data_IF_994196653071
#
_entry.id   IF_994196653071
#
_cell.length_a   1.000
_cell.length_b   1.000
_cell.length_c   1.000
_cell.angle_alpha   90.00
_cell.angle_beta   90.00
_cell.angle_gamma   90.00
#
_symmetry.space_group_name_H-M   'P 1'
#
loop_
_entity.id
_entity.type
_entity.pdbx_description
1 polymer ?
#
# COMPACT_ATOMS: atom_id res chain seq x y z
N UNK A 1 26.42 5.01 -0.74
CA UNK A 1 25.86 3.53 -0.32
C UNK A 1 24.60 3.94 -0.23
N UNK A 2 23.86 3.08 -1.27
CA UNK A 2 22.46 2.90 -1.39
C UNK A 2 22.04 1.69 -0.17
N UNK A 3 21.07 2.77 0.93
CA UNK A 3 20.78 1.52 1.97
C UNK A 3 19.80 0.55 0.98
N UNK A 4 19.39 0.05 2.33
CA UNK A 4 18.48 -1.19 2.52
C UNK A 4 17.37 -0.43 1.82
N UNK A 5 15.80 -1.61 1.19
CA UNK A 5 14.68 -1.02 1.38
C UNK A 5 13.98 -2.24 2.19
N UNK A 6 13.19 -1.33 3.17
CA UNK A 6 12.40 -1.65 4.22
C UNK A 6 11.25 -1.94 4.25
N UNK A 7 10.50 -2.83 4.75
CA UNK A 7 9.33 -3.32 4.16
C UNK A 7 8.34 -2.55 5.27
N UNK A 8 7.30 -2.29 4.71
CA UNK A 8 5.96 -1.36 5.35
C UNK A 8 4.88 -2.10 5.37
N UNK A 9 4.01 -1.88 6.59
CA UNK A 9 2.85 -2.01 6.69
C UNK A 9 1.61 -2.08 5.26
N UNK A 10 0.92 -3.08 5.44
CA UNK A 10 0.13 -2.73 4.09
C UNK A 10 -1.63 -1.83 5.25
N UNK A 11 -1.16 -0.82 5.16
CA UNK A 11 -2.32 0.10 5.81
C UNK A 11 -2.48 1.25 4.96
N UNK A 12 -4.21 1.61 5.13
CA UNK A 12 -4.32 2.77 4.53
C UNK A 12 -4.37 4.14 4.66
N UNK A 13 -3.74 4.48 5.81
CA UNK A 13 -3.01 5.76 6.72
C UNK A 13 -1.59 5.79 6.07
N UNK A 14 -0.69 4.56 6.07
CA UNK A 14 0.34 4.78 5.71
C UNK A 14 0.82 4.66 4.39
N UNK A 15 -0.12 4.41 3.26
CA UNK A 15 -0.65 4.38 1.84
C UNK A 15 -1.26 5.58 1.49
N UNK A 16 -1.80 6.22 2.43
CA UNK A 16 -2.41 7.74 2.13
C UNK A 16 -1.62 8.84 2.33
N UNK A 17 -0.74 8.86 3.11
CA UNK A 17 0.60 9.51 3.12
C UNK A 17 1.30 9.61 2.22
N UNK A 18 1.90 8.31 1.73
CA UNK A 18 3.07 7.46 0.47
C UNK A 18 2.23 8.31 -0.25
N UNK A 19 1.24 8.16 -1.08
CA UNK A 19 0.56 9.11 -2.01
C UNK A 19 0.40 10.16 -2.49
N UNK A 20 -0.08 11.09 -1.01
CA UNK A 20 -0.62 11.93 -1.56
C UNK A 20 0.69 12.73 -0.89
N UNK A 21 1.37 12.91 0.32
CA UNK A 21 2.44 13.76 1.06
C UNK A 21 3.84 13.87 0.29
N UNK A 22 3.90 12.27 0.09
CA UNK A 22 5.51 11.99 -0.33
C UNK A 22 5.61 12.04 -1.64
N UNK A 23 4.90 11.33 -2.30
CA UNK A 23 5.11 11.56 -4.02
C UNK A 23 3.97 12.47 -4.65
N UNK A 24 3.17 13.30 -3.88
CA UNK A 24 2.82 14.86 -4.07
C UNK A 24 1.50 14.71 -4.71
N UNK A 25 0.71 13.30 -5.23
CA UNK A 25 -0.54 13.00 -5.52
C UNK A 25 -1.88 14.15 -5.32
N UNK A 26 -2.70 14.72 -5.76
CA UNK A 26 -3.79 15.42 -5.55
C UNK A 26 -4.91 14.35 -5.41
N UNK A 27 -6.04 14.91 -4.89
CA UNK A 27 -7.41 14.70 -4.86
C UNK A 27 -7.87 13.38 -5.10
N UNK A 28 -6.45 12.62 -4.15
CA UNK A 28 -6.80 10.99 -3.82
C UNK A 28 -6.57 11.07 -2.53
N UNK A 29 -7.57 9.51 -2.52
CA UNK A 29 -7.15 9.14 -0.54
C UNK A 29 -7.02 7.64 -0.92
N UNK A 30 -6.97 6.72 0.42
CA UNK A 30 -6.42 5.24 0.28
C UNK A 30 -8.04 5.03 0.90
N UNK A 31 -8.04 4.02 0.96
CA UNK A 31 -9.48 3.04 1.90
C UNK A 31 -9.13 1.63 1.81
N UNK A 32 -9.03 1.54 3.30
CA UNK A 32 -9.42 -0.26 2.97
C UNK A 32 -10.75 -1.00 2.68
N UNK A 33 -10.31 -2.55 1.20
CA UNK A 33 -11.94 -2.96 1.03
C UNK A 33 -11.74 -3.84 2.05
N UNK A 34 -13.20 -3.94 3.16
CA UNK A 34 -13.04 -5.13 4.24
C UNK A 34 -13.73 -6.33 3.40
N UNK A 35 -15.22 -5.59 2.83
CA UNK A 35 -15.69 -6.78 2.02
C UNK A 35 -15.52 -6.58 0.62
N UNK A 36 -15.87 -7.90 -0.43
CA UNK A 36 -15.66 -7.98 -2.06
C UNK A 36 -17.00 -7.86 -2.38
N UNK A 37 -17.93 -7.34 -2.08
CA UNK A 37 -18.76 -7.26 -2.18
C UNK A 37 -19.15 -6.74 -4.03
N UNK A 38 -20.09 -7.03 -4.65
CA UNK A 38 -20.06 -6.48 -5.91
C UNK A 38 -20.33 -5.13 -6.09
N UNK A 39 -21.41 -4.71 -5.40
CA UNK A 39 -21.65 -2.86 -4.68
C UNK A 39 -20.38 -2.38 -4.10
N UNK A 40 -19.33 -2.64 -3.48
CA UNK A 40 -18.56 -1.77 -2.51
C UNK A 40 -18.04 -1.18 -3.14
N UNK A 41 -17.63 -0.99 -4.91
CA UNK A 41 -17.26 0.24 -5.34
C UNK A 41 -17.93 1.26 -5.91
N UNK A 42 -19.01 1.15 -5.55
CA UNK A 42 -20.02 1.74 -5.73
C UNK A 42 -20.46 3.06 -4.83
N UNK A 43 -20.20 2.93 -3.95
CA UNK A 43 -19.83 4.08 -3.27
C UNK A 43 -18.88 4.80 -3.31
N UNK A 44 -17.80 4.93 -3.85
CA UNK A 44 -17.03 6.01 -4.65
C UNK A 44 -17.64 6.20 -5.85
N UNK A 45 -17.00 7.50 -6.18
CA UNK A 45 -17.32 8.27 -7.39
C UNK A 45 -16.41 8.10 -8.61
N UNK A 46 -14.87 7.71 -8.09
CA UNK A 46 -14.02 7.50 -9.31
C UNK A 46 -13.03 6.24 -8.01
N UNK A 47 -12.50 5.35 -8.77
CA UNK A 47 -11.77 4.24 -8.26
C UNK A 47 -10.34 4.19 -9.13
N UNK A 48 -9.57 4.83 -9.08
CA UNK A 48 -7.98 4.79 -9.26
C UNK A 48 -7.40 3.61 -9.60
N UNK A 49 -7.57 2.61 -8.60
CA UNK A 49 -6.76 1.58 -8.51
C UNK A 49 -6.85 1.00 -7.57
N UNK A 50 -6.79 -0.52 -7.55
CA UNK A 50 -7.01 -1.64 -6.45
C UNK A 50 -5.22 -2.19 -5.93
N UNK A 51 -4.46 -1.74 -4.82
CA UNK A 51 -3.42 -2.24 -4.54
C UNK A 51 -3.91 -3.93 -3.55
N UNK A 52 -3.52 -5.14 -4.20
CA UNK A 52 -3.75 -5.90 -3.15
C UNK A 52 -2.15 -6.59 -2.54
N UNK A 53 -2.06 -7.01 -1.34
CA UNK A 53 -1.43 -7.35 -0.83
C UNK A 53 -1.58 -9.27 -0.33
N UNK A 54 -0.90 -10.12 -0.80
CA UNK A 54 -1.30 -11.32 -0.14
C UNK A 54 -0.17 -11.91 0.14
N UNK A 55 0.07 -12.82 0.65
CA UNK A 55 1.01 -13.93 1.07
C UNK A 55 1.64 -14.74 -0.51
N UNK A 56 2.67 -14.68 -0.66
CA UNK A 56 3.43 -15.31 -1.57
C UNK A 56 3.87 -16.66 -1.25
N UNK A 57 3.64 -17.20 -1.68
CA UNK A 57 3.73 -18.61 -1.94
C UNK A 57 5.04 -19.40 -2.21
N UNK A 58 6.31 -19.59 -1.43
CA UNK A 58 7.79 -19.74 -2.10
C UNK A 58 7.80 -20.83 -3.15
N UNK A 59 6.97 -21.74 -3.40
CA UNK A 59 6.89 -23.05 -4.51
C UNK A 59 5.66 -23.21 -5.22
N UNK A 60 6.09 -21.72 -6.26
CA UNK A 60 6.69 -21.98 -7.61
C UNK A 60 7.32 -20.68 -8.35
N UNK A 61 8.07 -20.92 -8.63
CA UNK A 61 9.06 -19.88 -9.75
C UNK A 61 7.87 -19.88 -10.51
N UNK A 62 7.14 -18.01 -10.46
CA UNK A 62 6.38 -17.93 -10.79
C UNK A 62 6.77 -18.26 -12.53
N UNK A 63 5.55 -18.98 -13.16
CA UNK A 63 5.66 -18.98 -15.15
C UNK A 63 5.82 -17.79 -15.60
N UNK A 64 6.31 -17.12 -15.90
CA UNK A 64 6.54 -15.91 -16.14
C UNK A 64 6.00 -15.79 -17.35
N UNK A 65 4.58 -15.80 -17.29
CA UNK A 65 3.74 -16.07 -18.48
C UNK A 65 4.52 -15.05 -19.62
N UNK A 66 4.73 -15.71 -20.72
CA UNK A 66 5.50 -15.56 -22.23
C UNK A 66 3.93 -15.38 -22.93
N UNK A 67 3.25 -14.99 -22.30
CA UNK A 67 2.32 -13.89 -23.08
C UNK A 67 2.91 -12.86 -23.52
N UNK A 68 3.37 -12.92 -24.71
CA UNK A 68 3.39 -11.56 -25.29
C UNK A 68 2.95 -10.52 -25.22
N UNK A 69 3.30 -9.54 -23.99
CA UNK A 69 2.16 -8.22 -23.72
C UNK A 69 2.14 -7.86 -25.12
N UNK A 70 1.00 -7.37 -25.20
CA UNK A 70 0.51 -6.92 -26.04
C UNK A 70 1.13 -5.47 -26.25
N UNK A 71 2.04 -5.12 -27.06
CA UNK A 71 2.86 -3.89 -27.19
C UNK A 71 2.10 -2.57 -27.32
N UNK A 72 1.14 -3.11 -26.29
CA UNK A 72 0.39 -1.33 -25.89
C UNK A 72 1.27 -0.37 -24.78
N UNK A 73 2.24 0.21 -25.67
CA UNK A 73 3.09 1.49 -25.07
C UNK A 73 2.44 2.29 -24.46
N UNK A 74 0.98 2.22 -24.34
CA UNK A 74 0.23 2.91 -23.34
C UNK A 74 0.27 2.80 -21.96
N UNK A 75 0.01 1.42 -21.91
CA UNK A 75 0.25 0.93 -20.23
C UNK A 75 1.85 1.09 -19.66
N UNK A 76 1.65 2.05 -18.43
CA UNK A 76 2.83 2.42 -17.84
C UNK A 76 3.42 1.21 -17.24
N UNK A 77 4.19 0.69 -17.06
CA UNK A 77 4.69 -1.05 -16.05
C UNK A 77 6.14 -1.04 -15.70
N UNK A 78 6.45 -0.91 -14.77
CA UNK A 78 7.88 -1.37 -13.64
C UNK A 78 7.88 -3.00 -13.18
N UNK A 79 9.22 -3.61 -13.78
CA UNK A 79 9.38 -4.78 -12.82
C UNK A 79 9.67 -4.40 -11.59
N UNK A 80 9.66 -5.38 -10.74
CA UNK A 80 10.35 -5.33 -9.79
C UNK A 80 11.99 -6.11 -9.92
N UNK A 81 13.24 -5.41 -9.33
CA UNK A 81 14.03 -5.78 -9.76
C UNK A 81 15.45 -5.40 -8.61
N UNK A 82 14.43 -4.71 -7.26
CA UNK A 82 15.11 -4.86 -5.93
C UNK A 82 14.21 -5.66 -5.21
N UNK A 83 14.92 -6.44 -3.99
CA UNK A 83 14.15 -7.01 -3.29
C UNK A 83 13.31 -5.74 -1.44
N UNK A 84 11.95 -6.31 -1.60
CA UNK A 84 11.20 -5.12 -0.57
C UNK A 84 10.83 -4.24 -0.61
N UNK A 85 11.10 -3.65 -2.72
CA UNK A 85 10.50 -2.25 -2.75
C UNK A 85 9.39 -2.54 -4.00
N UNK A 86 8.84 -3.71 -3.53
CA UNK A 86 7.07 -4.19 -4.04
C UNK A 86 6.25 -3.10 -3.24
N UNK A 87 6.47 -2.63 -2.02
CA UNK A 87 4.74 -1.54 -1.63
C UNK A 87 5.36 0.21 -2.66
N UNK A 88 6.48 0.72 -3.09
CA UNK A 88 6.56 1.90 -3.59
C UNK A 88 6.82 1.21 -5.06
N UNK A 89 6.90 0.00 -5.76
CA UNK A 89 6.48 -0.51 -7.46
C UNK A 89 5.21 -0.33 -7.33
N UNK A 90 4.40 -1.01 -6.78
CA UNK A 90 2.87 -0.76 -6.67
C UNK A 90 2.13 0.07 -6.61
N UNK A 91 2.90 1.19 -5.77
CA UNK A 91 2.48 2.64 -6.14
C UNK A 91 3.01 3.61 -7.35
N UNK A 92 3.96 3.04 -7.56
CA UNK A 92 4.24 3.60 -8.83
C UNK A 92 3.60 3.14 -9.93
N UNK A 93 4.07 1.82 -10.02
CA UNK A 93 2.89 1.23 -11.50
C UNK A 93 1.38 1.88 -11.14
N UNK A 94 0.73 2.61 -9.88
CA UNK A 94 -0.27 2.83 -10.04
C UNK A 94 -0.64 4.21 -10.82
N UNK A 95 0.58 5.24 -9.93
CA UNK A 95 0.25 6.53 -10.65
C UNK A 95 1.02 7.16 -11.61
N UNK A 96 1.88 6.59 -12.20
CA UNK A 96 2.29 6.32 -13.79
C UNK A 96 1.46 6.26 -14.83
N UNK A 97 0.11 5.30 -14.21
CA UNK A 97 -0.74 5.45 -14.95
C UNK A 97 -1.97 6.27 -15.28
N UNK A 98 -1.66 7.03 -14.12
CA UNK A 98 -3.06 8.35 -13.86
C UNK A 98 -2.82 9.42 -14.35
N UNK A 99 -1.84 9.82 -14.65
CA UNK A 99 -0.84 11.12 -14.95
C UNK A 99 -1.66 12.06 -15.90
N UNK A 100 -2.80 11.34 -17.01
CA UNK A 100 -3.50 12.46 -17.71
C UNK A 100 -5.28 12.31 -16.76
N UNK A 101 -5.02 12.00 -15.69
CA UNK A 101 -6.39 11.85 -14.92
C UNK A 101 -6.26 12.65 -13.90
N UNK A 102 -5.28 12.67 -12.82
CA UNK A 102 -4.69 13.18 -11.38
C UNK A 102 -3.52 14.14 -11.36
N UNK A 103 -3.52 14.64 -10.77
CA UNK A 103 -2.30 15.61 -10.43
C UNK A 103 -1.54 14.56 -10.04
N UNK A 104 -0.24 13.79 -10.34
CA UNK A 104 0.07 13.12 -9.63
C UNK A 104 1.50 13.64 -9.07
N UNK A 105 1.86 15.08 -8.91
CA UNK A 105 2.74 15.68 -8.68
C UNK A 105 3.66 15.70 -9.46
N UNK A 106 4.70 16.45 -9.35
CA UNK A 106 6.24 16.42 -10.11
C UNK A 106 7.26 15.20 -9.98
N UNK A 107 6.95 14.48 -8.71
CA UNK A 107 8.35 13.37 -9.06
C UNK A 107 7.75 12.44 -9.74
N UNK A 108 6.46 12.00 -10.00
CA UNK A 108 5.98 11.17 -10.95
C UNK A 108 5.65 11.65 -12.05
N UNK A 109 5.35 13.40 -12.94
CA UNK A 109 5.56 13.85 -13.60
C UNK A 109 6.98 13.25 -14.27
N UNK A 110 7.95 14.05 -13.90
CA UNK A 110 9.52 13.76 -14.57
C UNK A 110 9.69 12.66 -13.93
N UNK A 111 9.84 11.24 -13.50
CA UNK A 111 9.89 10.10 -13.58
C UNK A 111 9.34 9.30 -14.72
N UNK A 112 8.30 9.83 -15.50
CA UNK A 112 6.86 8.91 -16.39
C UNK A 112 8.24 9.84 -17.86
N UNK A 113 8.23 11.21 -17.62
CA UNK A 113 9.07 11.84 -19.07
C UNK A 113 10.46 11.15 -18.90
N UNK A 114 11.45 10.68 -18.12
CA UNK A 114 12.65 9.99 -18.36
C UNK A 114 12.27 8.73 -18.64
N UNK A 115 11.18 8.15 -18.42
CA UNK A 115 11.38 6.71 -18.12
C UNK A 115 10.52 5.64 -19.55
N UNK A 116 9.28 6.53 -19.82
CA UNK A 116 8.72 6.62 -20.80
C UNK A 116 9.49 5.41 -21.77
N UNK A 117 10.30 5.90 -22.59
CA UNK A 117 11.21 5.40 -23.76
C UNK A 117 11.69 3.60 -22.89
N UNK A 118 11.87 3.05 -22.16
CA UNK A 118 12.49 2.28 -21.37
C UNK A 118 11.58 0.93 -21.63
N UNK A 119 12.21 0.12 -21.43
CA UNK A 119 11.56 -1.39 -21.48
C UNK A 119 11.34 -1.55 -19.58
N UNK A 120 10.57 -2.70 -19.55
CA UNK A 120 10.54 -3.07 -17.86
C UNK A 120 10.91 -3.18 -16.94
N UNK A 121 11.88 -3.81 -17.30
CA UNK A 121 12.71 -4.11 -16.77
C UNK A 121 13.90 -2.50 -16.25
N UNK A 122 14.87 -2.07 -17.41
CA UNK A 122 15.03 -0.71 -16.96
C UNK A 122 14.19 0.35 -16.19
N UNK A 123 12.92 0.61 -16.43
CA UNK A 123 11.87 1.34 -15.73
C UNK A 123 11.68 0.45 -14.43
N UNK A 124 11.83 -0.86 -13.79
CA UNK A 124 12.40 -1.46 -12.59
C UNK A 124 13.91 -0.77 -12.08
N UNK A 125 14.60 -0.77 -12.99
CA UNK A 125 15.96 -0.70 -12.38
C UNK A 125 15.74 0.87 -12.13
N UNK A 126 15.54 1.93 -12.98
CA UNK A 126 14.92 3.37 -12.47
C UNK A 126 14.57 3.56 -11.30
N UNK A 127 13.26 2.97 -10.53
CA UNK A 127 13.04 2.86 -9.63
C UNK A 127 13.80 2.71 -8.57
N UNK A 128 14.32 1.21 -8.34
CA UNK A 128 15.06 0.75 -7.66
C UNK A 128 16.67 2.03 -7.31
N UNK A 129 16.82 2.84 -8.05
CA UNK A 129 17.92 3.43 -7.97
C UNK A 129 17.69 4.88 -7.27
N UNK A 130 16.09 5.35 -7.15
CA UNK A 130 15.92 6.77 -6.79
C UNK A 130 15.99 6.19 -4.96
N UNK A 131 16.91 7.32 -4.82
CA UNK A 131 16.87 7.48 -3.15
C UNK A 131 15.85 7.82 -2.50
N UNK A 132 15.34 9.28 -2.81
CA UNK A 132 13.75 9.62 -2.79
C UNK A 132 12.59 8.35 -2.64
N UNK A 133 12.64 7.33 -3.51
CA UNK A 133 11.52 6.50 -3.50
C UNK A 133 12.00 5.34 -2.36
N UNK A 134 13.17 5.04 -2.41
CA UNK A 134 13.75 4.21 -1.05
C UNK A 134 13.56 5.52 0.37
N UNK A 135 13.42 6.45 0.57
CA UNK A 135 13.53 6.90 1.49
C UNK A 135 12.31 7.17 2.07
N UNK A 136 10.85 7.51 1.02
CA UNK A 136 9.69 7.14 1.22
C UNK A 136 9.02 6.08 1.67
N UNK A 137 9.64 5.34 1.34
CA UNK A 137 9.03 4.02 1.70
C UNK A 137 9.72 3.10 2.97
N UNK A 138 11.16 3.60 3.12
CA UNK A 138 12.09 3.63 4.80
C UNK A 138 11.67 4.48 5.58
N UNK A 139 10.77 6.00 5.58
CA UNK A 139 10.63 6.74 6.10
C UNK A 139 9.11 6.11 6.91
N UNK A 140 8.45 5.43 6.71
CA UNK A 140 7.40 4.04 7.60
C UNK A 140 7.76 3.59 8.20
N UNK A 141 9.50 3.06 8.35
CA UNK A 141 9.93 2.11 9.29
C UNK A 141 10.14 2.76 10.43
N UNK A 142 10.09 1.77 11.24
CA UNK A 142 10.77 2.83 12.92
C UNK A 142 11.82 3.23 12.63
N UNK A 143 12.70 4.14 13.20
CA UNK A 143 14.07 5.06 12.80
C UNK A 143 15.54 3.98 13.31
N UNK A 144 15.11 3.80 14.64
CA UNK A 144 15.86 2.39 15.70
C UNK A 144 16.29 1.13 14.41
N UNK A 145 15.28 0.93 13.50
CA UNK A 145 15.47 0.32 12.47
C UNK A 145 16.63 0.35 11.56
N UNK A 146 16.28 1.34 10.88
CA UNK A 146 17.38 2.37 9.68
C UNK A 146 18.48 2.78 9.78
N UNK A 147 18.61 3.10 11.64
CA UNK A 147 19.93 3.67 12.32
C UNK A 147 20.78 2.32 12.90
N UNK A 148 20.48 1.46 13.48
CA UNK A 148 21.07 0.20 14.30
C UNK A 148 21.49 -0.82 13.32
N UNK A 149 21.57 -1.11 12.23
CA UNK A 149 21.90 -1.71 11.08
C UNK A 149 21.48 -3.09 11.77
N UNK A 150 20.44 -3.01 12.89
CA UNK A 150 19.69 -4.44 13.33
C UNK A 150 19.10 -5.38 12.18
N UNK A 151 19.56 -6.70 12.12
CA UNK A 151 18.57 -7.47 10.75
C UNK A 151 17.67 -7.79 11.53
N UNK A 152 16.61 -7.08 10.53
CA UNK A 152 15.09 -6.78 10.18
C UNK A 152 15.02 -8.27 10.71
N UNK A 153 14.19 -8.49 12.38
CA UNK A 153 14.13 -9.98 12.01
C UNK A 153 12.98 -10.17 11.19
N UNK A 154 13.01 -11.26 10.29
CA UNK A 154 12.73 -11.93 9.48
C UNK A 154 11.71 -12.66 10.47
N UNK A 155 10.26 -12.24 10.08
CA UNK A 155 9.08 -13.27 10.91
C UNK A 155 9.34 -14.46 11.37
N UNK A 156 9.47 -15.04 12.46
CA UNK A 156 9.57 -16.19 12.77
C UNK A 156 8.84 -17.92 11.79
N UNK A 157 8.30 -17.29 10.92
CA UNK A 157 7.42 -18.07 10.20
C UNK A 157 8.27 -18.03 8.75
N UNK A 158 8.78 -17.23 8.51
CA UNK A 158 9.44 -16.86 7.04
C UNK A 158 8.61 -15.99 5.95
N UNK A 159 6.92 -15.84 6.19
CA UNK A 159 6.13 -15.82 5.09
C UNK A 159 6.70 -14.36 4.56
N UNK A 160 6.68 -14.72 2.75
CA UNK A 160 6.65 -13.36 2.21
C UNK A 160 5.48 -12.98 1.57
N UNK A 161 5.69 -11.70 1.49
CA UNK A 161 4.36 -10.62 0.99
C UNK A 161 4.47 -10.29 -0.34
N UNK A 162 3.51 -9.93 -1.06
CA UNK A 162 4.20 -9.41 -2.21
C UNK A 162 2.34 -8.61 -2.76
N UNK A 163 2.68 -7.25 -3.34
CA UNK A 163 2.11 -6.60 -3.77
C UNK A 163 1.43 -5.85 -5.32
N UNK A 164 0.44 -6.54 -5.74
CA UNK A 164 -0.16 -6.14 -6.96
C UNK A 164 -0.96 -4.95 -7.41
N UNK A 165 -1.04 -4.23 -8.25
CA UNK A 165 -1.96 -2.99 -8.73
C UNK A 165 -2.89 -3.69 -9.42
N UNK A 166 -4.55 -3.24 -9.65
CA UNK A 166 -5.39 -3.22 -10.59
C UNK A 166 -5.64 -2.05 -11.39
N UNK A 167 -5.52 -1.56 -12.53
CA UNK A 167 -6.23 -0.67 -13.13
C UNK A 167 -6.80 -0.38 -14.21
N UNK A 168 -7.77 0.66 -14.31
CA UNK A 168 -8.70 0.54 -15.66
C UNK A 168 -8.57 1.92 -16.41
N UNK A 169 -7.95 1.16 -17.14
CA UNK A 169 -6.89 2.07 -18.33
C UNK A 169 -7.46 1.62 -19.68
N UNK A 170 -7.67 2.63 -21.01
CA UNK A 170 -7.69 2.20 -22.08
C UNK A 170 -8.56 1.25 -22.34
N UNK A 171 -9.82 1.03 -21.73
CA UNK A 171 -11.14 0.26 -22.44
C UNK A 171 -10.75 -1.38 -21.67
N UNK A 172 -10.33 -1.52 -20.55
CA UNK A 172 -9.56 -2.67 -20.20
C UNK A 172 -8.81 -2.75 -18.57
N UNK A 173 -9.35 -3.62 -17.76
CA UNK A 173 -8.85 -3.87 -16.78
C UNK A 173 -7.46 -4.63 -16.75
N UNK A 174 -6.75 -3.79 -15.98
CA UNK A 174 -4.75 -3.80 -16.08
C UNK A 174 -4.33 -4.54 -14.77
N UNK A 175 -3.66 -5.94 -14.22
CA UNK A 175 -3.05 -6.21 -13.82
C UNK A 175 -1.55 -5.93 -13.92
N UNK A 176 -0.98 -5.25 -12.82
CA UNK A 176 0.23 -4.82 -13.05
C UNK A 176 1.19 -5.36 -11.47
N UNK A 177 1.47 -6.75 -11.56
CA UNK A 177 2.17 -7.62 -10.55
C UNK A 177 3.97 -7.25 -11.35
N UNK A 178 4.81 -6.86 -10.00
CA UNK A 178 5.97 -6.24 -10.44
C UNK A 178 7.08 -7.91 -10.65
N UNK A 179 6.21 -8.68 -10.20
CA UNK A 179 7.42 -10.10 -10.48
C UNK A 179 6.85 -10.76 -12.11
N UNK A 180 5.89 -9.94 -12.87
CA UNK A 180 5.56 -10.50 -14.22
C UNK A 180 6.76 -9.72 -14.78
N UNK A 181 6.99 -10.20 -16.33
CA UNK A 181 7.45 -9.45 -18.03
C UNK A 181 6.73 -8.39 -17.92
N UNK A 182 5.58 -7.91 -18.02
CA UNK A 182 4.85 -7.07 -18.59
C UNK A 182 3.72 -7.16 -17.88
N UNK A 183 2.29 -5.82 -18.27
CA UNK A 183 1.17 -5.88 -17.37
C UNK A 183 0.35 -6.77 -18.11
N UNK A 184 -0.29 -7.31 -17.28
CA UNK A 184 -1.28 -8.04 -18.03
C UNK A 184 -3.01 -7.75 -17.89
N UNK A 185 -3.40 -8.04 -19.07
CA UNK A 185 -5.11 -7.38 -19.61
C UNK A 185 -5.85 -8.44 -18.85
N UNK A 186 -6.63 -8.16 -18.02
CA UNK A 186 -7.49 -9.07 -17.09
C UNK A 186 -8.85 -8.98 -17.39
N UNK A 187 -9.55 -8.27 -18.12
CA UNK A 187 -10.89 -7.97 -18.65
C UNK A 187 -11.19 -6.59 -19.36
N UNK A 188 -12.37 -6.79 -20.52
CA UNK A 188 -12.41 -5.40 -20.98
C UNK A 188 -13.04 -4.89 -19.84
N UNK A 189 -13.47 -3.21 -20.10
CA UNK A 189 -14.34 -2.17 -19.56
C UNK A 189 -14.26 -1.04 -20.28
N UNK A 190 -15.54 -0.39 -19.98
CA UNK A 190 -15.84 0.85 -19.89
C UNK A 190 -16.02 1.78 -18.76
N UNK A 191 -16.03 3.05 -18.95
CA UNK A 191 -16.76 4.16 -17.81
C UNK A 191 -17.97 3.31 -17.17
N UNK A 192 -18.53 2.78 -17.85
CA UNK A 192 -19.49 2.48 -16.98
C UNK A 192 -19.53 1.42 -16.12
N UNK A 193 -18.89 0.11 -16.95
CA UNK A 193 -19.03 -1.10 -15.49
C UNK A 193 -17.43 -1.35 -15.27
N UNK A 194 -16.90 -0.28 -15.28
CA UNK A 194 -15.16 -0.78 -14.74
C UNK A 194 -15.33 -1.02 -13.68
N UNK A 195 -16.12 -0.54 -12.58
CA UNK A 195 -15.80 -0.96 -11.20
C UNK A 195 -16.63 -2.19 -10.76
N UNK A 196 -17.18 -2.96 -11.69
CA UNK A 196 -17.79 -4.31 -11.91
C UNK A 196 -16.41 -5.07 -11.99
N UNK A 197 -15.82 -4.92 -12.88
CA UNK A 197 -15.18 -5.66 -13.61
C UNK A 197 -13.85 -5.53 -13.18
N UNK A 198 -13.38 -4.09 -12.16
CA UNK A 198 -12.67 -4.57 -11.02
C UNK A 198 -12.57 -5.55 -9.75
N UNK A 199 -13.66 -5.09 -9.90
CA UNK A 199 -14.45 -6.24 -8.09
C UNK A 199 -14.14 -7.71 -9.03
N UNK A 200 -14.65 -8.06 -9.67
CA UNK A 200 -14.88 -9.68 -10.68
C UNK A 200 -13.24 -9.90 -10.54
N UNK A 201 -12.37 -9.14 -11.39
CA UNK A 201 -10.57 -9.80 -11.93
C UNK A 201 -10.12 -9.50 -10.17
N UNK A 202 -10.80 -8.92 -9.34
CA UNK A 202 -10.19 -8.88 -7.67
C UNK A 202 -10.28 -10.07 -7.00
N UNK A 203 -11.54 -10.68 -6.75
CA UNK A 203 -12.13 -11.93 -6.62
C UNK A 203 -11.44 -13.20 -7.03
N UNK A 204 -11.71 -12.94 -8.63
CA UNK A 204 -10.75 -14.16 -9.33
C UNK A 204 -9.36 -14.50 -8.73
N UNK A 205 -8.29 -13.09 -8.86
CA UNK A 205 -7.21 -13.12 -8.28
C UNK A 205 -7.53 -13.59 -6.99
N UNK A 206 -8.00 -13.04 -6.01
CA UNK A 206 -7.93 -13.67 -4.73
C UNK A 206 -8.29 -15.37 -4.58
N UNK A 207 -9.36 -15.63 -5.41
CA UNK A 207 -9.81 -17.42 -5.85
C UNK A 207 -8.43 -18.16 -5.76
N UNK A 208 -7.68 -17.58 -7.11
CA UNK A 208 -6.28 -18.70 -7.38
C UNK A 208 -5.30 -18.11 -6.58
N UNK A 209 -5.07 -17.10 -5.86
CA UNK A 209 -3.90 -17.11 -4.40
C UNK A 209 -4.24 -17.90 -3.62
N UNK A 210 -5.71 -18.47 -3.59
CA UNK A 210 -6.44 -18.86 -2.18
C UNK A 210 -6.23 -20.30 -2.89
N UNK A 211 -6.47 -20.47 -3.86
CA UNK A 211 -6.07 -22.39 -3.81
C UNK A 211 -4.64 -22.61 -4.34
N UNK A 212 -4.32 -21.52 -4.70
CA UNK A 212 -2.39 -21.49 -5.04
C UNK A 212 -1.44 -22.57 -2.90
N UNK A 213 -2.12 -21.39 -1.98
CA UNK A 213 -2.20 -21.76 -0.90
C UNK A 213 -2.00 -22.89 -0.33
N UNK A 214 -1.35 -24.10 -0.15
CA UNK A 214 -1.59 -25.09 0.32
C UNK A 214 -0.72 -24.92 1.98
N UNK A 215 -0.25 -23.93 2.85
CA UNK A 215 0.53 -23.92 3.73
C UNK A 215 -0.46 -23.83 4.85
N UNK A 216 -1.71 -23.64 4.67
CA UNK A 216 -3.11 -23.14 5.44
C UNK A 216 -3.51 -24.80 6.41
N UNK A 217 -3.19 -25.00 7.65
CA UNK A 217 -3.68 -26.17 8.45
C UNK A 217 -5.78 -25.44 8.53
N UNK A 218 -6.18 -24.92 7.22
CA UNK A 218 -7.74 -24.76 7.24
C UNK A 218 -7.67 -23.19 8.02
N UNK A 219 -6.80 -22.23 7.97
CA UNK A 219 -7.02 -21.10 8.58
C UNK A 219 -7.38 -19.54 7.40
N UNK A 220 -7.13 -20.27 6.50
CA UNK A 220 -7.43 -19.26 5.46
C UNK A 220 -6.24 -18.06 5.04
N UNK A 221 -6.55 -17.88 3.88
CA UNK A 221 -5.65 -16.32 3.35
C UNK A 221 -5.36 -15.49 3.76
N UNK A 222 -4.18 -14.98 4.12
CA UNK A 222 -3.73 -13.52 4.60
C UNK A 222 -4.04 -13.00 3.37
N UNK A 223 -4.80 -11.61 3.10
CA UNK A 223 -4.42 -10.77 2.36
C UNK A 223 -5.06 -9.44 2.67
N UNK A 224 -4.54 -8.37 2.69
CA UNK A 224 -5.07 -7.07 2.83
C UNK A 224 -5.29 -6.16 1.13
N UNK A 225 -6.52 -5.22 0.97
CA UNK A 225 -6.94 -4.97 -0.31
C UNK A 225 -6.79 -2.94 -0.27
N UNK A 226 -6.30 -2.25 -0.62
CA UNK A 226 -6.20 -0.65 -0.84
C UNK A 226 -6.80 -0.64 -1.98
N UNK A 227 -7.74 0.27 -1.87
CA UNK A 227 -8.24 1.02 -2.67
C UNK A 227 -7.68 2.48 -2.79
N UNK A 228 -7.11 2.80 -4.23
CA UNK A 228 -7.11 4.46 -4.32
C UNK A 228 -8.32 4.85 -4.81
N UNK A 229 -9.25 5.75 -4.11
CA UNK A 229 -10.49 6.18 -4.95
C UNK A 229 -10.30 8.06 -4.79
N UNK A 230 -11.05 8.77 -5.13
CA UNK A 230 -11.56 10.51 -5.14
C UNK A 230 -10.94 10.78 -3.20
N UNK A 231 -10.48 11.47 -3.02
CA UNK A 231 -10.21 12.48 -1.75
C UNK A 231 -11.75 12.86 -1.29
N UNK A 232 -12.52 11.81 -0.53
CA UNK A 232 -13.99 12.73 0.15
C UNK A 232 -14.19 13.80 1.31
N UNK A 233 -12.90 14.29 1.46
CA UNK A 233 -12.37 15.49 2.09
C UNK A 233 -12.82 16.74 0.91
N UNK A 234 -11.87 16.29 0.19
CA UNK A 234 -11.65 17.61 -0.90
C UNK A 234 -12.84 17.79 -1.87
N UNK A 235 -13.53 16.45 -1.87
CA UNK A 235 -14.91 16.22 -2.91
C UNK A 235 -15.91 17.32 -1.73
N UNK A 236 -16.16 17.18 -0.50
CA UNK A 236 -16.87 17.19 0.02
C UNK A 236 -17.05 18.76 0.67
N UNK A 237 -15.87 19.23 0.67
CA UNK A 237 -15.38 20.87 0.88
C UNK A 237 -16.16 21.51 -0.50
N UNK A 238 -15.91 20.86 -1.56
CA UNK A 238 -16.78 21.47 -2.98
C UNK A 238 -18.01 21.30 -3.32
N UNK A 239 -18.56 20.30 -2.69
CA UNK A 239 -20.25 19.88 -2.61
C UNK A 239 -20.73 21.03 -1.30
N UNK A 240 -20.11 21.76 -0.40
CA UNK A 240 -20.13 22.57 0.60
C UNK A 240 -20.67 24.09 0.28
N UNK A 241 -19.52 24.38 -0.90
CA UNK A 241 -18.96 25.45 -1.86
C UNK A 241 -20.19 25.82 -2.39
N UNK A 242 -20.42 24.66 -3.21
CA UNK A 242 -21.67 24.77 -3.98
C UNK A 242 -22.96 24.83 -3.35
N UNK A 243 -23.24 24.37 -2.46
CA UNK A 243 -24.79 24.30 -1.46
C UNK A 243 -24.54 25.39 -1.16
N UNK A 244 -23.73 26.04 -0.25
CA UNK A 244 -23.41 27.16 0.16
C UNK A 244 -24.20 28.83 -0.88
N UNK A 245 -23.17 28.56 -2.13
CA UNK A 245 -23.58 29.21 -3.19
C UNK A 245 -24.97 29.27 -3.43
N UNK A 246 -25.29 28.27 -3.45
CA UNK A 246 -26.88 27.77 -3.85
C UNK A 246 -27.76 28.33 -2.92
N UNK A 247 -27.56 28.74 -1.53
CA UNK A 247 -28.21 28.96 -0.16
C UNK A 247 -28.94 27.90 0.26
N UNK A 248 -28.15 26.78 -0.21
CA UNK A 248 -28.63 25.46 0.72
C UNK A 248 -27.94 24.96 2.01
N UNK A 249 -28.73 24.99 2.86
CA UNK A 249 -28.32 24.04 4.37
C UNK A 249 -27.24 22.91 3.81
N UNK A 250 -25.71 23.39 4.60
CA UNK A 250 -24.58 22.58 4.75
C UNK A 250 -24.02 21.99 6.20
N UNK A 251 -24.95 22.52 6.72
CA UNK A 251 -24.66 21.79 8.56
C UNK A 251 -24.37 20.51 9.10
N UNK A 252 -25.25 19.16 7.95
CA UNK A 252 -24.86 17.64 8.45
C UNK A 252 -23.30 17.68 7.49
N UNK A 253 -23.61 18.08 6.12
CA UNK A 253 -22.34 17.83 5.29
C UNK A 253 -20.76 18.57 6.48
N UNK A 254 -21.04 19.97 6.74
CA UNK A 254 -20.20 20.47 7.57
C UNK A 254 -19.50 19.29 8.42
N UNK A 255 -20.71 18.87 9.17
CA UNK A 255 -20.25 17.58 10.24
C UNK A 255 -19.66 16.77 9.71
N UNK A 256 -19.97 15.99 8.56
CA UNK A 256 -19.14 14.96 8.28
C UNK A 256 -17.91 15.67 7.77
N UNK A 257 -17.54 16.66 7.24
CA UNK A 257 -16.42 17.08 6.54
C UNK A 257 -15.50 17.44 8.31
N UNK A 258 -16.08 17.68 9.08
CA UNK A 258 -15.33 17.60 10.22
C UNK A 258 -14.71 16.18 10.80
N UNK A 259 -15.70 15.05 11.18
CA UNK A 259 -15.47 14.24 11.20
C UNK A 259 -14.11 13.30 10.41
N UNK A 260 -14.30 13.39 8.67
CA UNK A 260 -13.62 12.96 7.86
C UNK A 260 -12.16 13.79 8.05
N UNK A 261 -12.32 15.08 8.43
CA UNK A 261 -11.18 15.68 8.81
C UNK A 261 -10.12 15.15 10.10
N UNK A 262 -11.00 14.60 11.45
CA UNK A 262 -10.78 14.42 12.77
C UNK A 262 -10.23 13.06 12.52
N UNK A 263 -10.63 12.03 11.68
CA UNK A 263 -10.29 10.66 11.36
C UNK A 263 -8.52 10.78 10.39
N UNK A 264 -8.83 11.68 9.61
CA UNK A 264 -7.29 11.61 8.63
C UNK A 264 -6.53 12.21 10.00
N UNK A 265 -6.54 13.22 10.83
CA UNK A 265 -5.57 14.13 11.65
C UNK A 265 -5.07 12.55 12.82
N UNK A 266 -6.18 11.62 13.02
CA UNK A 266 -5.92 10.80 14.66
C UNK A 266 -4.93 9.63 13.22
N UNK A 267 -4.87 9.17 12.13
CA UNK A 267 -4.10 8.36 11.58
C UNK A 267 -2.61 8.94 11.52
N UNK A 268 -2.82 10.17 11.37
CA UNK A 268 -1.64 11.04 11.32
C UNK A 268 -0.50 10.91 12.15
N UNK A 269 -1.12 11.10 13.42
CA UNK A 269 -0.70 10.74 14.69
C UNK A 269 -0.21 9.19 14.50
N UNK A 270 -1.29 8.61 14.32
CA UNK A 270 -0.68 6.86 14.07
C UNK A 270 0.50 7.14 13.25
N UNK A 271 0.54 7.23 12.66
CA UNK A 271 2.12 7.17 11.26
C UNK A 271 3.35 7.74 12.03
N UNK A 272 2.97 8.75 13.22
CA UNK A 272 4.04 9.16 13.80
C UNK A 272 4.34 8.24 14.77
N UNK A 273 3.59 7.64 15.42
CA UNK A 273 3.82 6.83 16.46
C UNK A 273 4.47 5.30 15.48
N UNK A 274 4.38 4.95 14.53
CA UNK A 274 4.79 3.90 14.17
C UNK A 274 6.40 3.86 13.57
N UNK A 275 7.03 5.68 13.13
CA UNK A 275 7.86 5.77 12.74
C UNK A 275 8.96 6.27 13.70
N UNK A 276 8.51 6.23 15.46
CA UNK A 276 8.67 6.82 16.49
C UNK A 276 10.08 5.47 16.83
N UNK A 277 11.15 5.69 17.02
CA UNK A 277 12.40 4.88 17.26
C UNK A 277 11.96 4.56 18.93
N UNK A 278 11.35 3.76 19.52
CA UNK A 278 11.21 3.45 21.04
C UNK A 278 12.13 3.10 21.71
N UNK A 279 12.87 2.63 21.11
CA UNK A 279 14.50 1.96 21.56
C UNK A 279 15.50 2.70 22.77
N UNK A 280 15.25 4.41 22.78
CA UNK A 280 15.83 5.10 23.81
C UNK A 280 14.63 5.13 25.13
N UNK A 281 13.30 5.05 25.00
CA UNK A 281 12.27 5.12 25.68
C UNK A 281 12.52 3.44 26.53
N UNK A 282 12.39 2.71 25.59
CA UNK A 282 12.40 1.42 26.35
C UNK A 282 13.91 0.98 26.96
N UNK A 283 15.07 1.37 26.98
CA UNK A 283 16.46 1.34 27.47
C UNK A 283 16.37 2.29 28.77
N UNK A 284 15.71 3.20 28.82
CA UNK A 284 15.45 4.26 29.56
C UNK A 284 14.64 3.62 30.61
N UNK A 285 13.43 3.56 30.29
CA UNK A 285 12.71 2.67 31.43
C UNK A 285 13.17 1.50 31.90
N UNK A 286 13.75 0.59 31.16
CA UNK A 286 14.27 -0.71 31.80
C UNK A 286 15.56 0.18 32.99
N UNK A 287 16.36 0.71 32.61
CA UNK A 287 17.24 1.56 33.49
C UNK A 287 16.23 1.99 34.85
N UNK A 288 15.47 2.56 34.69
CA UNK A 288 14.49 3.42 35.48
C UNK A 288 14.16 1.92 36.73
N UNK A 289 13.25 1.07 36.11
CA UNK A 289 13.21 0.16 36.79
C UNK A 289 14.21 -0.81 37.76
N UNK A 290 15.36 -1.07 37.36
CA UNK A 290 16.73 -1.83 37.44
C UNK A 290 17.15 -0.31 39.03
N UNK A 291 16.91 0.89 38.62
CA UNK A 291 17.55 1.82 39.58
C UNK A 291 16.27 1.88 40.95
N UNK A 292 15.60 1.15 40.98
CA UNK A 292 14.46 0.83 41.79
C UNK A 292 13.73 -0.75 42.64
N UNK A 293 14.95 -1.38 41.78
CA UNK A 293 14.83 -2.56 42.09
C UNK A 293 13.66 -3.35 42.29
N UNK A 294 12.60 -2.56 40.59
CA UNK A 294 11.75 -3.27 40.13
C UNK A 294 11.73 -4.27 38.95
N UNK A 295 12.77 -4.14 38.22
CA UNK A 295 13.24 -5.07 37.39
C UNK A 295 13.24 -6.29 37.38
N UNK A 296 13.40 -6.82 38.34
CA UNK A 296 14.15 -8.63 38.84
C UNK A 296 13.07 -8.93 38.87
N UNK A 297 12.02 -8.71 39.89
CA UNK A 297 10.30 -9.28 40.32
C UNK A 297 9.94 -9.21 38.96
N UNK A 298 9.70 -8.37 38.43
CA UNK A 298 8.83 -8.52 36.94
C UNK A 298 9.48 -9.41 35.96
N UNK A 299 11.12 -9.74 35.42
CA UNK A 299 11.55 -10.80 35.09
C UNK A 299 11.29 -12.06 36.04
N UNK A 300 11.33 -12.23 37.01
CA UNK A 300 10.93 -13.79 37.37
C UNK A 300 9.16 -13.87 37.20
N UNK A 301 8.69 -12.95 37.68
CA UNK A 301 7.16 -13.00 37.52
C UNK A 301 6.95 -13.48 35.71
N UNK A 302 7.49 -12.85 34.66
CA UNK A 302 7.49 -13.21 33.53
C UNK A 302 8.06 -15.01 32.94
N UNK A 303 9.44 -14.98 33.94
CA UNK A 303 9.46 -16.97 33.70
C UNK A 303 8.53 -18.11 33.98
N UNK A 304 7.79 -17.24 35.42
CA UNK A 304 6.69 -18.31 35.99
C UNK A 304 6.24 -18.22 34.94
N UNK A 305 5.29 -17.57 34.31
CA UNK A 305 4.05 -17.30 33.51
C UNK A 305 4.35 -18.41 32.13
N UNK A 306 5.48 -18.33 31.83
CA UNK A 306 6.02 -18.84 30.69
C UNK A 306 6.08 -20.49 30.89
N UNK A 307 6.74 -20.56 32.10
CA UNK A 307 6.63 -21.70 32.69
C UNK A 307 5.36 -22.66 32.82
N UNK A 308 4.56 -22.09 33.13
CA UNK A 308 3.00 -22.28 33.74
C UNK A 308 2.23 -22.53 32.41
N UNK A 309 2.03 -21.60 31.15
CA UNK A 309 1.83 -22.26 30.05
C UNK A 309 2.81 -23.38 29.24
N UNK A 310 3.97 -24.29 29.74
CA UNK A 310 4.36 -24.60 28.74
C UNK A 310 3.29 -25.86 29.42
N UNK A 311 2.75 -26.63 30.68
CA UNK A 311 2.22 -27.43 30.86
C UNK A 311 0.77 -28.00 30.06
#
# INVERSE_FOLDING_TARGET
>A
MSGEWLTIESDPVVFDEFITDLFGAKGLAVRELLFMEPEALGAYESVFGIILLFKYGTKKTAERTIEESPSDDTIYFAQQVVPDACSTLAVVNLLCNLTDRVDVGPTIKEFVEITAPLDPNSRGIAVGSRSDFRGFQNSFAPSDMVDMSLPAKKDATGDVYHYVTFIYKNGAIWELDGLQLGPQRRSDADDTNYKTALMNVLQQRVTEISESDKSGNGQGISFNILLVVDDPIEKLEKSIAEAQAQGQPVDGMQAELEQLKAEKAEGREENKRRRHGYFPMIFDLLKALAEKDLLQPVIDDVKARKEANKK
#
